data_IF_342283839810
#
_entry.id   IF_342283839810
#
_cell.length_a   1.000
_cell.length_b   1.000
_cell.length_c   1.000
_cell.angle_alpha   90.00
_cell.angle_beta   90.00
_cell.angle_gamma   90.00
#
_symmetry.space_group_name_H-M   'P 1'
#
loop_
_entity.id
_entity.type
_entity.pdbx_description
1 polymer ?
#
# COMPACT_ATOMS: atom_id res chain seq x y z
N UNK A 1 1.30 -18.63 11.58
CA UNK A 1 -0.18 -18.89 11.23
C UNK A 1 0.41 -20.32 10.48
N UNK A 2 -0.40 -21.49 10.46
CA UNK A 2 -0.31 -23.01 10.00
C UNK A 2 -0.92 -22.90 8.61
N UNK A 3 -0.39 -23.51 7.98
CA UNK A 3 -0.20 -23.94 5.57
C UNK A 3 -1.87 -24.17 5.81
N UNK A 4 -2.46 -25.26 7.23
CA UNK A 4 -4.07 -25.12 7.28
C UNK A 4 -4.61 -24.28 7.45
N UNK A 5 -4.18 -23.42 8.23
CA UNK A 5 -5.74 -21.96 8.12
C UNK A 5 -4.93 -21.15 7.04
N UNK A 6 -3.63 -21.20 6.60
CA UNK A 6 -3.77 -20.48 4.76
C UNK A 6 -4.49 -20.91 3.77
N UNK A 7 -4.25 -22.13 4.02
CA UNK A 7 -5.45 -22.95 2.60
C UNK A 7 -7.17 -22.52 2.70
N UNK A 8 -7.48 -22.83 4.06
CA UNK A 8 -9.07 -22.32 4.69
C UNK A 8 -9.04 -20.54 4.11
N UNK A 9 -8.12 -19.66 4.88
CA UNK A 9 -8.38 -18.25 4.57
C UNK A 9 -8.74 -18.29 3.08
N UNK A 10 -7.74 -18.58 2.08
CA UNK A 10 -7.66 -18.65 0.49
C UNK A 10 -8.91 -19.26 0.12
N UNK A 11 -9.63 -20.52 0.38
CA UNK A 11 -10.75 -21.07 0.00
C UNK A 11 -12.35 -19.98 0.34
N UNK A 12 -11.74 -19.25 1.43
CA UNK A 12 -12.76 -18.37 1.76
C UNK A 12 -12.77 -17.08 1.13
N UNK A 13 -11.97 -16.79 0.34
CA UNK A 13 -11.67 -15.44 -0.18
C UNK A 13 -12.64 -15.60 -1.88
N UNK A 14 -13.60 -14.54 -2.18
CA UNK A 14 -14.08 -14.23 -3.58
C UNK A 14 -13.10 -14.20 -4.73
N UNK A 15 -13.95 -14.80 -5.40
CA UNK A 15 -12.63 -15.06 -6.88
C UNK A 15 -12.14 -13.56 -7.49
N UNK A 16 -12.75 -12.35 -7.13
CA UNK A 16 -11.65 -11.29 -7.48
C UNK A 16 -10.22 -11.26 -6.75
N UNK A 17 -10.61 -11.89 -5.40
CA UNK A 17 -10.00 -11.32 -3.94
C UNK A 17 -8.37 -12.32 -4.32
N UNK A 18 -8.98 -13.78 -4.74
CA UNK A 18 -8.12 -14.54 -4.92
C UNK A 18 -6.85 -14.47 -6.34
N UNK A 19 -7.28 -13.74 -7.08
CA UNK A 19 -7.28 -13.28 -8.75
C UNK A 19 -6.18 -11.97 -7.86
N UNK A 20 -6.27 -11.27 -7.28
CA UNK A 20 -5.68 -9.76 -6.33
C UNK A 20 -4.54 -10.85 -6.01
N UNK A 21 -4.75 -11.04 -5.31
CA UNK A 21 -3.36 -12.41 -4.34
C UNK A 21 -2.89 -12.55 -5.20
N UNK A 22 -2.65 -13.82 -6.39
CA UNK A 22 -2.09 -14.10 -7.47
C UNK A 22 -1.08 -13.22 -8.22
N UNK A 23 -2.06 -12.23 -8.48
CA UNK A 23 -1.39 -10.79 -9.42
C UNK A 23 -0.24 -10.19 -8.67
N UNK A 24 -0.49 -10.09 -7.04
CA UNK A 24 0.24 -9.58 -5.93
C UNK A 24 1.32 -10.21 -5.79
N UNK A 25 1.25 -11.49 -5.61
CA UNK A 25 2.47 -12.73 -6.12
C UNK A 25 3.42 -12.53 -7.03
N UNK A 26 2.57 -12.17 -8.08
CA UNK A 26 3.31 -12.11 -9.69
C UNK A 26 4.06 -10.82 -9.73
N UNK A 27 3.54 -10.05 -9.10
CA UNK A 27 4.06 -8.54 -9.71
C UNK A 27 5.52 -8.03 -8.31
N UNK A 28 5.00 -8.96 -6.91
CA UNK A 28 5.96 -8.77 -6.15
C UNK A 28 7.40 -9.39 -6.70
N UNK A 29 7.50 -10.87 -7.66
CA UNK A 29 8.39 -11.47 -8.06
C UNK A 29 8.95 -11.42 -8.86
N UNK A 30 8.32 -10.11 -9.51
CA UNK A 30 9.03 -9.02 -11.11
C UNK A 30 9.49 -8.24 -10.45
N UNK A 31 9.45 -7.56 -8.80
CA UNK A 31 10.15 -6.42 -8.94
C UNK A 31 11.37 -7.04 -8.00
N UNK A 32 11.16 -8.12 -7.51
CA UNK A 32 12.54 -8.78 -6.67
C UNK A 32 13.41 -9.00 -8.21
N UNK A 33 13.16 -9.53 -8.93
CA UNK A 33 13.87 -9.93 -10.30
C UNK A 33 14.07 -8.69 -10.98
N UNK A 34 14.42 -7.50 -10.58
CA UNK A 34 14.58 -6.08 -10.77
C UNK A 34 13.69 -5.92 -12.26
N UNK A 35 12.38 -6.40 -12.55
CA UNK A 35 11.68 -5.92 -13.94
C UNK A 35 11.51 -4.04 -13.74
N UNK A 36 11.72 -3.54 -14.88
CA UNK A 36 11.23 -2.19 -14.88
C UNK A 36 9.52 -1.83 -14.94
N UNK A 37 9.42 -1.22 -14.03
CA UNK A 37 7.44 -0.88 -14.00
C UNK A 37 7.07 -1.72 -13.08
N UNK A 38 7.68 -2.49 -11.92
CA UNK A 38 7.11 -2.74 -11.00
C UNK A 38 8.03 -2.71 -10.04
N UNK A 39 6.99 -2.39 -8.88
CA UNK A 39 7.91 -2.23 -7.34
C UNK A 39 6.99 -2.89 -6.05
N UNK A 40 7.74 -3.42 -5.06
CA UNK A 40 7.59 -3.94 -4.04
C UNK A 40 7.70 -3.42 -3.23
N UNK A 41 6.71 -3.99 -1.75
CA UNK A 41 7.53 -3.80 -0.43
C UNK A 41 7.58 -5.24 0.04
N UNK A 42 8.53 -5.82 0.50
CA UNK A 42 8.51 -6.74 0.77
C UNK A 42 10.12 -7.08 2.00
N UNK A 43 10.14 -9.10 2.29
CA UNK A 43 11.33 -9.09 2.88
C UNK A 43 12.47 -9.48 1.96
N UNK A 44 13.54 -8.69 2.40
CA UNK A 44 14.93 -9.24 1.46
C UNK A 44 15.82 -9.56 2.65
N UNK A 45 16.12 -10.54 2.76
CA UNK A 45 17.25 -10.83 4.09
C UNK A 45 16.88 -10.84 5.42
N UNK A 46 15.81 -10.24 6.23
CA UNK A 46 15.41 -10.12 7.28
C UNK A 46 15.27 -8.51 7.31
N UNK A 47 14.91 -7.99 6.30
CA UNK A 47 14.91 -6.37 6.62
C UNK A 47 13.50 -5.75 6.06
N UNK A 48 13.16 -4.81 5.62
CA UNK A 48 11.81 -4.70 4.71
C UNK A 48 12.32 -3.76 3.36
N UNK A 49 11.84 -4.01 2.69
CA UNK A 49 12.62 -2.97 1.46
C UNK A 49 11.74 -2.38 0.20
N UNK A 50 12.15 -1.18 -0.15
CA UNK A 50 11.42 -0.96 -1.34
C UNK A 50 12.09 -0.98 -2.41
N UNK A 51 11.70 -1.78 -3.05
CA UNK A 51 12.25 -2.62 -4.45
C UNK A 51 11.64 -2.06 -5.81
N UNK A 52 12.43 -1.35 -7.46
CA UNK A 52 11.77 -0.74 -8.29
C UNK A 52 12.60 -0.48 -8.96
N UNK A 53 12.88 -1.77 -9.94
CA UNK A 53 13.82 -2.14 -10.99
C UNK A 53 15.26 -2.25 -9.80
N UNK A 54 16.25 -1.35 -10.75
CA UNK A 54 17.54 -1.76 -9.82
C UNK A 54 17.64 -1.01 -8.53
N UNK A 55 16.48 0.03 -8.18
CA UNK A 55 16.93 0.74 -6.96
C UNK A 55 16.29 0.07 -6.03
N UNK A 56 17.02 -0.37 -4.65
CA UNK A 56 17.08 -1.08 -3.35
C UNK A 56 16.77 -0.17 -2.22
N UNK A 57 15.90 0.01 -1.32
CA UNK A 57 16.31 0.62 -0.57
C UNK A 57 15.58 0.17 1.02
N UNK A 58 16.56 0.20 2.32
CA UNK A 58 15.67 -0.44 3.01
C UNK A 58 14.96 0.86 4.02
N UNK A 59 14.00 0.16 4.45
CA UNK A 59 12.22 1.36 5.22
C UNK A 59 12.53 0.90 6.67
N UNK A 60 12.69 2.44 6.93
CA UNK A 60 12.72 2.78 8.45
C UNK A 60 11.05 2.33 9.32
N UNK A 61 10.43 2.90 8.24
CA UNK A 61 8.78 2.64 8.32
C UNK A 61 7.69 2.42 7.23
N UNK A 62 6.10 1.92 7.37
CA UNK A 62 5.35 1.83 6.44
C UNK A 62 4.26 2.04 6.92
N UNK A 63 3.59 3.07 6.48
CA UNK A 63 2.05 3.47 7.03
C UNK A 63 1.00 3.18 5.81
N UNK A 64 -0.21 2.37 5.88
CA UNK A 64 -1.43 2.48 5.18
C UNK A 64 -2.68 3.07 5.80
N UNK A 65 -3.25 3.80 4.92
CA UNK A 65 -4.74 4.04 5.36
C UNK A 65 -5.52 3.21 4.33
N UNK A 66 -6.75 2.87 4.50
CA UNK A 66 -7.55 2.66 3.80
C UNK A 66 -9.17 2.82 4.22
N UNK A 67 -9.40 3.56 3.39
CA UNK A 67 -11.23 4.59 3.32
C UNK A 67 -11.94 3.43 2.53
N UNK A 68 -13.43 3.86 3.15
CA UNK A 68 -14.48 3.21 2.21
C UNK A 68 -15.68 3.84 2.18
N UNK A 69 -15.97 4.59 1.45
CA UNK A 69 -17.07 5.35 1.69
C UNK A 69 -16.96 6.86 2.40
N UNK A 70 -15.56 7.18 2.50
CA UNK A 70 -14.93 8.44 2.72
C UNK A 70 -14.70 8.32 4.51
N UNK A 71 -14.94 6.75 4.95
CA UNK A 71 -14.38 6.07 6.39
C UNK A 71 -13.74 5.29 6.20
N UNK A 72 -12.32 5.19 7.64
CA UNK A 72 -11.26 4.66 7.60
C UNK A 72 -12.03 3.26 8.09
N UNK A 73 -11.58 2.39 7.27
CA UNK A 73 -11.56 0.85 7.52
C UNK A 73 -10.85 0.43 8.21
N UNK A 74 -9.68 0.52 7.88
CA UNK A 74 -8.52 -0.19 8.33
C UNK A 74 -6.87 1.35 8.78
N UNK A 75 -6.36 1.15 9.06
CA UNK A 75 -5.01 1.33 8.99
C UNK A 75 -3.75 0.08 9.91
N UNK A 76 -2.68 0.64 9.23
CA UNK A 76 -1.48 -0.02 9.83
C UNK A 76 -0.68 0.67 9.90
N UNK A 77 0.09 0.37 10.81
CA UNK A 77 1.59 1.22 11.03
C UNK A 77 2.51 0.34 11.21
N UNK A 78 3.82 0.18 10.99
CA UNK A 78 4.75 -0.63 11.06
C UNK A 78 6.36 0.43 11.56
N UNK A 79 7.05 0.07 11.95
CA UNK A 79 8.43 0.79 11.60
C UNK A 79 9.83 -0.39 12.23
N UNK A 80 10.51 -0.11 11.85
CA UNK A 80 11.80 -0.91 11.51
C UNK A 80 11.94 -1.36 13.10
N UNK A 81 11.60 -1.17 14.48
CA UNK A 81 11.82 -1.60 15.72
C UNK A 81 10.72 -2.73 15.93
N UNK A 82 9.57 -2.26 15.84
CA UNK A 82 8.66 -3.41 15.73
C UNK A 82 9.59 -4.82 14.83
N UNK A 83 10.21 -4.93 14.35
CA UNK A 83 10.76 -5.96 13.10
C UNK A 83 10.08 -6.60 12.67
N UNK A 84 10.96 -7.15 11.11
CA UNK A 84 10.05 -7.71 9.86
C UNK A 84 9.03 -8.61 10.47
N UNK A 85 9.51 -9.76 11.33
CA UNK A 85 8.67 -10.70 11.51
C UNK A 85 7.00 -10.08 12.05
N UNK A 86 6.62 -9.27 12.55
CA UNK A 86 5.40 -8.46 12.76
C UNK A 86 4.68 -8.08 11.48
N UNK A 87 6.06 -7.64 10.43
CA UNK A 87 5.24 -7.12 8.73
C UNK A 87 3.94 -8.15 8.36
N UNK A 88 2.97 -7.51 8.21
CA UNK A 88 1.48 -8.05 8.18
C UNK A 88 1.34 -7.46 6.74
N UNK A 89 1.88 -6.44 5.68
CA UNK A 89 1.16 -6.27 4.52
C UNK A 89 2.51 -6.68 3.33
N UNK A 90 1.57 -7.26 2.48
CA UNK A 90 1.78 -7.63 1.23
C UNK A 90 1.27 -6.03 0.33
N UNK A 91 2.34 -5.67 -0.73
CA UNK A 91 2.14 -4.36 -1.39
C UNK A 91 2.57 -4.69 -2.86
N UNK A 92 2.16 -4.60 -3.92
CA UNK A 92 2.94 -4.54 -5.20
C UNK A 92 2.33 -3.69 -5.93
N UNK A 93 3.16 -2.47 -7.05
CA UNK A 93 2.50 -2.09 -8.34
C UNK A 93 3.03 -2.49 -9.28
N UNK A 94 2.39 -2.16 -9.68
CA UNK A 94 2.72 -1.95 -11.86
C UNK A 94 2.28 -0.84 -12.19
N UNK A 95 3.51 -0.19 -13.03
CA UNK A 95 3.19 0.90 -13.74
C UNK A 95 3.62 0.07 -14.87
N UNK A 96 2.20 1.05 -15.97
CA UNK A 96 1.92 0.54 -17.39
C UNK A 96 2.59 2.06 -17.94
N UNK A 97 2.65 1.71 -19.69
CA UNK A 97 2.81 2.10 -20.62
C UNK A 97 2.86 3.75 -20.55
N UNK A 98 1.61 3.51 -19.58
CA UNK A 98 0.65 5.46 -19.87
C UNK A 98 1.28 6.36 -18.69
N UNK A 99 1.78 5.20 -17.87
CA UNK A 99 1.99 5.97 -16.53
C UNK A 99 1.33 5.14 -15.28
N UNK A 100 -0.13 5.19 -15.73
CA UNK A 100 -1.14 4.46 -14.74
C UNK A 100 -0.06 3.28 -13.65
N UNK A 101 -0.74 3.62 -12.21
CA UNK A 101 0.44 2.44 -11.37
C UNK A 101 -1.03 1.67 -11.09
N UNK A 102 -0.99 0.57 -11.16
CA UNK A 102 -1.79 -0.63 -10.98
C UNK A 102 -1.67 -1.19 -9.73
N UNK A 103 -2.00 -1.05 -8.82
CA UNK A 103 -1.64 -2.10 -6.92
C UNK A 103 -2.18 -3.17 -7.16
N UNK A 104 -1.80 -3.68 -5.66
CA UNK A 104 -2.60 -4.71 -4.67
C UNK A 104 -1.82 -4.43 -3.63
N UNK A 105 -2.98 -4.15 -2.39
CA UNK A 105 -2.16 -4.36 -1.33
C UNK A 105 -3.32 -4.89 -0.42
N UNK A 106 -3.20 -5.88 0.42
CA UNK A 106 -3.13 -7.25 1.27
C UNK A 106 -2.56 -6.85 2.74
N UNK A 107 -3.61 -6.41 3.96
CA UNK A 107 -3.62 -6.41 5.12
C UNK A 107 -3.49 -7.81 5.72
N UNK A 108 -2.55 -8.68 5.92
CA UNK A 108 -3.00 -10.08 6.54
C UNK A 108 -3.29 -9.90 8.05
N UNK A 109 -4.57 -10.94 8.26
CA UNK A 109 -5.08 -10.87 9.54
C UNK A 109 -5.94 -12.28 9.51
N UNK A 110 -6.75 -12.60 10.85
CA UNK A 110 -7.53 -14.03 10.42
C UNK A 110 -9.00 -13.28 9.52
N UNK A 111 -8.83 -12.32 9.52
CA UNK A 111 -9.89 -11.50 8.27
C UNK A 111 -8.88 -10.93 7.12
N UNK A 112 -8.39 -11.21 6.23
CA UNK A 112 -7.65 -10.26 5.55
C UNK A 112 -8.32 -9.43 5.20
N UNK A 113 -7.67 -7.69 4.74
CA UNK A 113 -8.19 -7.00 3.87
C UNK A 113 -7.91 -6.98 2.43
N UNK A 114 -7.96 -7.00 1.40
CA UNK A 114 -7.49 -6.94 0.02
C UNK A 114 -8.26 -5.69 -0.91
N UNK A 115 -7.42 -4.97 -0.71
CA UNK A 115 -7.74 -4.15 -1.98
C UNK A 115 -6.67 -3.93 -3.16
N UNK A 116 -7.19 -3.48 -4.51
CA UNK A 116 -6.37 -3.27 -5.30
C UNK A 116 -7.11 -3.26 -6.80
N UNK A 117 -6.25 -2.45 -7.83
CA UNK A 117 -6.82 -1.89 -9.05
C UNK A 117 -6.14 -2.25 -9.97
N UNK A 118 -6.25 -3.44 -10.90
CA UNK A 118 -5.92 -3.70 -11.93
C UNK A 118 -6.59 -4.00 -13.14
N UNK A 119 -5.39 -4.27 -14.01
CA UNK A 119 -6.42 -4.32 -15.86
C UNK A 119 -7.33 -5.14 -15.89
N UNK A 120 -7.44 -6.23 -15.29
CA UNK A 120 -8.51 -6.99 -15.30
C UNK A 120 -9.92 -7.31 -14.31
N UNK A 121 -9.78 -6.58 -13.31
CA UNK A 121 -10.26 -6.63 -12.36
C UNK A 121 -10.53 -5.51 -11.22
N UNK A 122 -12.11 -5.54 -11.30
CA UNK A 122 -12.71 -4.45 -10.77
C UNK A 122 -13.64 -4.82 -9.72
N UNK A 123 -13.16 -4.20 -8.57
CA UNK A 123 -13.88 -4.45 -7.14
C UNK A 123 -15.23 -4.25 -6.96
N UNK A 124 -15.94 -4.47 -6.52
CA UNK A 124 -17.06 -3.74 -6.28
C UNK A 124 -17.46 -2.65 -5.29
N UNK A 125 -16.54 -2.63 -4.45
CA UNK A 125 -16.33 -1.38 -3.86
C UNK A 125 -15.48 -0.62 -4.14
N UNK A 126 -15.97 1.18 -3.90
CA UNK A 126 -14.66 1.88 -4.15
C UNK A 126 -13.80 1.98 -2.95
N UNK A 127 -12.71 2.13 -2.83
CA UNK A 127 -11.81 1.99 -1.34
C UNK A 127 -10.61 3.56 -1.91
N UNK A 128 -10.71 4.45 -1.31
CA UNK A 128 -9.59 5.06 -1.36
C UNK A 128 -8.41 4.64 -0.54
N UNK A 129 -7.65 5.04 -1.03
CA UNK A 129 -5.98 4.34 -0.20
C UNK A 129 -4.70 5.63 -0.15
N UNK A 130 -4.09 5.28 0.90
CA UNK A 130 -2.59 6.21 1.20
C UNK A 130 -1.77 5.25 1.52
N UNK A 131 -0.64 4.90 1.11
CA UNK A 131 0.74 4.05 1.31
C UNK A 131 1.72 5.28 1.54
N UNK A 132 1.70 5.19 2.61
CA UNK A 132 3.65 5.73 3.21
C UNK A 132 4.63 4.58 3.27
N UNK A 133 6.07 4.75 2.75
CA UNK A 133 6.83 4.31 3.13
C UNK A 133 8.05 5.43 3.03
N UNK A 134 9.01 5.15 4.55
CA UNK A 134 10.22 5.71 4.17
C UNK A 134 11.63 5.13 4.29
N UNK A 135 12.48 5.48 4.08
CA UNK A 135 13.88 5.11 4.78
C UNK A 135 14.78 6.70 5.38
N UNK A 136 15.85 6.50 5.53
CA UNK A 136 16.60 7.43 6.29
C UNK A 136 16.38 8.68 5.45
N UNK A 137 16.33 9.03 4.27
CA UNK A 137 16.63 10.03 3.67
C UNK A 137 15.51 10.24 2.47
N UNK A 138 14.90 9.55 2.16
CA UNK A 138 13.89 9.38 1.36
C UNK A 138 12.59 8.77 1.79
N UNK A 139 11.12 9.52 1.56
CA UNK A 139 9.81 9.00 1.90
C UNK A 139 9.12 8.95 0.76
N UNK A 140 8.31 7.98 0.39
CA UNK A 140 7.14 7.68 -0.81
C UNK A 140 5.96 7.17 -0.71
N UNK A 141 4.90 8.33 -1.18
CA UNK A 141 3.73 8.30 -0.77
C UNK A 141 3.06 7.78 -2.23
N UNK A 142 2.16 7.14 -1.78
CA UNK A 142 0.76 6.76 -2.95
C UNK A 142 -0.33 6.95 -2.45
N UNK A 143 -1.11 7.77 -3.21
CA UNK A 143 -2.47 7.95 -3.20
C UNK A 143 -3.29 8.07 -4.18
N UNK A 144 -4.66 7.63 -4.04
CA UNK A 144 -5.50 6.91 -5.21
C UNK A 144 -6.51 6.33 -4.59
N UNK A 145 -6.96 5.58 -5.61
CA UNK A 145 -8.13 4.47 -5.70
C UNK A 145 -8.03 3.41 -6.27
N UNK A 146 -9.37 2.01 -5.78
CA UNK A 146 -8.94 1.24 -6.44
C UNK A 146 -9.82 1.03 -7.58
N UNK A 147 -10.31 2.17 -8.58
CA UNK A 147 -11.03 1.75 -9.69
C UNK A 147 -10.28 3.04 -11.00
N UNK A 148 -10.62 4.26 -10.97
CA UNK A 148 -10.66 5.35 -12.01
C UNK A 148 -9.23 5.04 -12.72
N UNK A 149 -8.46 6.08 -11.61
CA UNK A 149 -7.03 6.27 -12.11
C UNK A 149 -5.95 5.43 -11.56
N UNK A 150 -6.46 4.56 -10.68
CA UNK A 150 -5.11 4.01 -9.59
C UNK A 150 -4.93 4.65 -8.45
N UNK A 151 -3.25 4.40 -8.72
CA UNK A 151 -2.58 5.29 -7.67
C UNK A 151 -1.53 6.31 -8.32
N UNK A 152 -1.38 7.41 -7.59
CA UNK A 152 -0.05 8.71 -7.82
C UNK A 152 0.67 8.45 -7.15
N UNK A 153 1.95 9.09 -7.36
CA UNK A 153 3.03 8.68 -6.68
C UNK A 153 3.81 9.67 -6.65
N UNK A 154 4.24 10.02 -5.23
CA UNK A 154 4.96 11.39 -4.79
C UNK A 154 6.11 10.81 -3.78
N UNK A 155 7.39 11.23 -4.52
CA UNK A 155 8.47 11.21 -3.69
C UNK A 155 9.29 12.53 -3.49
N UNK A 156 9.86 12.00 -2.19
CA UNK A 156 10.21 13.66 -1.29
C UNK A 156 11.51 12.99 -0.41
N UNK A 157 12.75 14.29 -0.70
CA UNK A 157 13.54 14.18 0.58
C UNK A 157 13.47 14.29 1.78
N UNK A 158 13.89 13.31 2.76
CA UNK A 158 13.79 13.90 4.38
C UNK A 158 15.10 14.71 4.74
N UNK A 159 14.97 15.72 5.24
CA UNK A 159 16.28 16.68 5.34
C UNK A 159 16.25 16.68 6.99
N UNK A 160 17.23 17.08 7.84
CA UNK A 160 17.76 16.85 8.69
C UNK A 160 17.69 16.08 9.92
N UNK A 161 17.96 15.92 11.43
CA UNK A 161 18.11 14.84 12.33
C UNK A 161 16.61 14.60 12.40
N UNK A 162 16.14 14.06 11.95
CA UNK A 162 14.62 13.57 12.00
C UNK A 162 14.30 12.34 12.51
N UNK A 163 15.08 12.03 13.46
CA UNK A 163 15.07 11.07 14.64
C UNK A 163 14.14 11.54 15.53
N UNK A 164 12.83 11.51 14.56
CA UNK A 164 11.19 11.91 15.95
C UNK A 164 10.28 12.75 15.26
N UNK A 165 10.75 12.90 14.10
CA UNK A 165 9.94 13.86 13.40
C UNK A 165 8.38 13.14 12.30
N UNK A 166 8.26 11.98 12.02
CA UNK A 166 7.23 10.76 11.58
C UNK A 166 5.88 11.85 11.71
N UNK A 167 5.62 12.35 12.86
CA UNK A 167 4.48 12.91 13.33
C UNK A 167 3.90 14.29 12.42
N UNK A 168 4.77 14.57 11.52
CA UNK A 168 4.45 15.81 10.41
C UNK A 168 3.65 14.98 9.33
N UNK A 169 4.37 14.00 8.67
CA UNK A 169 3.36 13.51 7.83
C UNK A 169 2.12 12.76 8.16
N UNK A 170 2.22 11.80 8.79
CA UNK A 170 0.96 11.14 9.98
C UNK A 170 -0.60 12.64 9.59
N UNK A 171 0.01 13.54 10.23
CA UNK A 171 -0.69 14.79 10.66
C UNK A 171 -1.36 15.12 9.30
N UNK A 172 -0.26 15.47 7.97
CA UNK A 172 -0.75 16.29 6.67
C UNK A 172 -1.40 15.06 6.47
N UNK A 173 -1.08 14.14 6.32
CA UNK A 173 -1.89 12.92 5.95
C UNK A 173 -3.50 12.75 6.13
N UNK A 174 -3.40 13.02 7.37
CA UNK A 174 -4.59 12.63 8.52
C UNK A 174 -5.37 13.96 8.03
N UNK A 175 -4.92 15.56 8.18
CA UNK A 175 -5.59 16.42 7.49
C UNK A 175 -6.07 16.33 6.14
N UNK A 176 -5.14 16.02 4.88
CA UNK A 176 -5.68 16.55 3.98
C UNK A 176 -6.39 15.28 3.31
N UNK A 177 -6.71 14.14 3.85
CA UNK A 177 -7.87 13.14 3.55
C UNK A 177 -9.21 13.25 4.26
N UNK A 178 -9.38 14.52 5.80
CA UNK A 178 -10.43 14.50 6.38
C UNK A 178 -10.82 15.68 6.00
N UNK A 179 -9.81 16.67 5.63
CA UNK A 179 -11.00 18.63 4.85
C UNK A 179 -11.13 17.73 3.56
N UNK A 180 -11.03 17.07 3.13
CA UNK A 180 -12.15 16.46 1.25
C UNK A 180 -13.28 16.29 1.72
N UNK A 181 -13.67 15.37 2.52
CA UNK A 181 -15.48 15.17 3.00
C UNK A 181 -15.88 16.28 4.01
N UNK A 182 -15.31 17.09 4.04
CA UNK A 182 -16.09 18.52 4.59
C UNK A 182 -16.89 19.85 4.01
N UNK A 183 -16.04 19.74 2.52
CA UNK A 183 -16.49 20.51 2.13
C UNK A 183 -17.52 20.20 0.88
N UNK A 184 -18.08 19.09 0.69
CA UNK A 184 -19.87 19.06 -0.08
C UNK A 184 -20.62 18.59 0.51
N UNK A 185 -20.90 19.56 2.03
CA UNK A 185 -22.59 19.54 2.56
C UNK A 185 -22.25 20.82 2.31
N UNK A 186 -22.16 22.25 1.09
CA UNK A 186 -23.58 23.21 0.87
C UNK A 186 -24.01 23.12 -0.37
N UNK A 187 -25.14 21.89 0.04
CA UNK A 187 -26.43 21.92 -0.88
C UNK A 187 -27.09 23.73 -1.10
N UNK A 188 -26.68 24.07 -2.12
CA UNK A 188 -27.48 25.64 -2.24
C UNK A 188 -29.11 25.04 -2.26
N UNK A 189 -29.76 25.49 -1.34
CA UNK A 189 -30.96 25.63 -1.64
C UNK A 189 -31.41 27.25 -1.70
#
# INVERSE_FOLDING_TARGET
MTQKNSENIYKALKEEERTLLEKNVTWMEKAFKRKEGYVTFGNAGGELVFCEGEFLSYLEGFQTIILKDGKQIAAYNWKIEDGIKNFQVLCSMKTDKSGKIFFCLIIRGDAPIIVGHTEEIEQESQYNLLIYAWDTETGYIWVGDNRDDGLTRIDYLISGNATGKQNFIEKLTAQSYLQKNSEEVKKHE
#
